data_IF_847083604837
#
_entry.id   IF_847083604837
#
_cell.length_a   1.000
_cell.length_b   1.000
_cell.length_c   1.000
_cell.angle_alpha   90.00
_cell.angle_beta   90.00
_cell.angle_gamma   90.00
#
_symmetry.space_group_name_H-M   'P 1'
#
loop_
_entity.id
_entity.type
_entity.pdbx_description
1 polymer ?
#
# COMPACT_ATOMS: atom_id res chain seq x y z
N UNK A 1 -3.56 15.28 -6.18
CA UNK A 1 -2.43 15.98 -5.63
C UNK A 1 -2.46 16.75 -4.52
N UNK A 2 -0.88 16.74 -4.02
CA UNK A 2 -0.95 17.16 -2.75
C UNK A 2 0.33 17.94 -2.68
N UNK A 3 0.07 19.00 -1.54
CA UNK A 3 0.95 20.21 -1.75
C UNK A 3 1.80 20.19 0.30
N UNK A 4 2.87 20.37 0.10
CA UNK A 4 3.69 20.74 0.91
C UNK A 4 3.72 22.58 1.92
N UNK A 5 3.35 23.05 2.83
CA UNK A 5 3.63 24.11 3.00
C UNK A 5 4.28 24.35 4.49
N UNK A 6 5.54 25.05 4.77
CA UNK A 6 6.29 25.13 5.39
C UNK A 6 5.53 26.34 6.51
N UNK A 7 5.65 26.28 7.47
CA UNK A 7 5.41 27.23 8.39
C UNK A 7 6.08 27.47 9.63
N UNK A 8 6.26 28.51 9.68
CA UNK A 8 7.50 28.94 10.44
C UNK A 8 7.02 28.98 11.94
N UNK A 9 7.53 28.37 13.31
CA UNK A 9 6.70 28.65 14.10
C UNK A 9 7.95 29.36 15.33
N UNK A 10 7.75 29.65 16.95
CA UNK A 10 8.30 30.24 18.22
C UNK A 10 9.77 29.13 17.88
N UNK A 11 9.41 27.81 17.87
CA UNK A 11 10.13 26.59 18.19
C UNK A 11 11.05 25.86 17.19
N UNK A 12 10.85 26.28 15.91
CA UNK A 12 11.20 26.06 14.51
C UNK A 12 9.92 26.06 13.25
N UNK A 13 10.53 24.82 12.35
CA UNK A 13 9.66 24.70 11.24
C UNK A 13 8.99 23.48 11.79
N UNK A 14 8.00 23.94 10.99
CA UNK A 14 6.84 22.97 11.12
C UNK A 14 5.93 22.72 9.67
N UNK A 15 5.49 21.49 9.00
CA UNK A 15 5.52 20.94 7.51
C UNK A 15 3.75 20.73 7.52
N UNK A 16 3.66 21.42 6.58
CA UNK A 16 1.68 21.39 6.46
C UNK A 16 1.52 20.73 5.11
N UNK A 17 0.96 18.55 5.04
CA UNK A 17 0.62 18.29 4.14
C UNK A 17 -0.51 18.29 3.35
N UNK A 18 -1.06 18.94 2.90
CA UNK A 18 -2.65 19.21 2.04
C UNK A 18 -2.72 18.36 1.35
N UNK A 19 -4.02 18.08 1.41
CA UNK A 19 -4.89 17.07 -0.04
C UNK A 19 -5.95 17.50 -0.05
N UNK A 20 -6.59 16.85 -0.93
CA UNK A 20 -8.15 17.13 -1.51
C UNK A 20 -8.85 15.51 -0.97
N UNK A 21 -9.62 15.50 -0.11
CA UNK A 21 -10.73 14.13 -0.10
C UNK A 21 -12.35 14.39 -0.27
N UNK A 22 -12.99 13.59 -0.75
CA UNK A 22 -14.63 13.97 -1.27
C UNK A 22 -14.66 15.30 -1.24
N UNK A 23 -14.26 15.88 -1.78
CA UNK A 23 -14.14 17.50 -2.37
C UNK A 23 -13.92 18.90 -1.26
N UNK A 24 -13.44 17.89 -0.18
CA UNK A 24 -13.09 18.85 0.82
C UNK A 24 -11.42 18.78 1.23
N UNK A 25 -11.01 19.86 1.79
CA UNK A 25 -9.48 20.26 2.09
C UNK A 25 -9.08 19.46 3.33
N UNK A 26 -7.91 19.20 2.96
CA UNK A 26 -7.45 18.17 4.40
C UNK A 26 -6.01 18.11 4.80
N UNK A 27 -5.23 18.16 5.48
CA UNK A 27 -4.31 18.28 6.38
C UNK A 27 -3.56 17.47 6.97
N UNK A 28 -2.23 17.12 7.26
CA UNK A 28 -1.38 16.89 8.27
C UNK A 28 -0.50 17.64 8.49
N UNK A 29 -0.12 18.09 9.92
CA UNK A 29 1.65 18.70 9.85
C UNK A 29 1.88 17.87 11.19
N UNK A 30 3.13 17.70 10.01
CA UNK A 30 5.00 17.20 10.76
C UNK A 30 5.78 18.15 11.15
N UNK A 31 6.70 17.32 11.87
CA UNK A 31 7.42 18.37 12.67
C UNK A 31 8.53 18.50 11.89
N UNK A 32 9.16 17.76 10.96
CA UNK A 32 10.33 17.68 9.94
C UNK A 32 9.84 17.57 8.54
N UNK A 33 10.12 17.73 7.31
CA UNK A 33 10.38 17.76 6.28
C UNK A 33 10.57 16.40 5.45
N UNK A 34 11.56 15.56 5.82
CA UNK A 34 11.76 14.39 5.55
C UNK A 34 10.42 13.53 5.95
N UNK A 35 9.40 13.60 7.27
CA UNK A 35 8.75 12.93 7.44
C UNK A 35 7.50 13.33 6.57
N UNK A 36 7.65 14.42 6.12
CA UNK A 36 6.14 15.09 5.40
C UNK A 36 6.46 14.56 3.94
N UNK A 37 7.49 14.69 3.48
CA UNK A 37 8.21 13.76 1.93
C UNK A 37 7.56 12.18 1.60
N UNK A 38 7.94 12.04 2.87
CA UNK A 38 7.97 10.48 2.96
C UNK A 38 6.36 9.81 2.89
N UNK A 39 5.55 10.47 3.58
CA UNK A 39 4.08 10.61 3.85
C UNK A 39 3.40 11.05 2.60
N UNK A 40 3.88 11.69 1.80
CA UNK A 40 3.59 12.38 0.37
C UNK A 40 3.58 11.31 -0.36
N UNK A 41 4.56 10.81 -0.25
CA UNK A 41 4.69 9.83 -1.72
C UNK A 41 3.15 8.47 -1.71
N UNK A 42 3.22 7.97 -0.44
CA UNK A 42 2.10 7.14 -0.33
C UNK A 42 0.82 7.70 -0.66
N UNK A 43 0.16 8.96 -0.15
CA UNK A 43 -0.46 10.10 -0.29
C UNK A 43 -0.76 9.68 -1.82
N UNK A 44 0.08 10.31 -2.74
CA UNK A 44 -0.34 10.05 -4.52
C UNK A 44 -0.86 9.46 -5.08
N UNK A 45 0.21 8.12 -4.34
CA UNK A 45 0.26 6.66 -5.30
C UNK A 45 -1.12 5.77 -4.59
N UNK A 46 -1.71 6.14 -3.15
CA UNK A 46 -2.76 5.20 -2.92
C UNK A 46 -3.92 5.60 -2.69
N UNK A 47 -3.55 7.09 -1.81
CA UNK A 47 -4.89 7.55 -1.39
C UNK A 47 -4.85 7.77 0.15
N UNK A 48 -5.31 8.81 0.70
CA UNK A 48 -5.04 9.51 1.99
C UNK A 48 -5.45 8.41 3.01
N UNK A 49 -6.36 7.47 2.71
CA UNK A 49 -7.17 6.29 3.88
C UNK A 49 -5.46 5.49 4.30
N UNK A 50 -5.11 4.82 3.16
CA UNK A 50 -4.09 4.15 2.73
C UNK A 50 -2.80 4.45 3.69
N UNK A 51 -2.31 6.20 3.33
CA UNK A 51 -1.22 7.07 3.78
C UNK A 51 -1.46 7.04 5.10
N UNK A 52 -2.64 7.14 5.66
CA UNK A 52 -2.60 7.52 7.29
C UNK A 52 -2.26 6.20 8.06
N UNK A 53 -3.05 5.40 7.44
CA UNK A 53 -2.64 3.84 8.22
C UNK A 53 -1.11 3.28 8.14
N UNK A 54 -0.60 3.94 7.36
CA UNK A 54 1.20 3.83 7.39
C UNK A 54 1.81 4.42 8.14
N UNK A 55 1.31 6.01 8.62
CA UNK A 55 1.77 6.36 9.76
C UNK A 55 1.26 5.68 11.32
N UNK A 56 0.14 5.40 10.89
CA UNK A 56 -0.59 5.05 12.87
C UNK A 56 0.59 3.59 12.99
N UNK A 57 1.03 3.40 12.12
CA UNK A 57 1.46 1.40 12.25
C UNK A 57 3.26 2.29 12.29
N UNK A 58 3.60 3.14 11.44
CA UNK A 58 4.95 3.84 12.03
C UNK A 58 5.24 4.31 13.48
N UNK A 59 3.89 5.14 13.91
CA UNK A 59 4.25 5.76 15.23
C UNK A 59 4.10 4.16 16.64
N UNK A 60 3.45 3.66 16.26
CA UNK A 60 3.45 2.24 17.33
C UNK A 60 4.56 1.25 17.19
N UNK A 61 5.54 1.45 16.21
CA UNK A 61 6.78 1.10 16.26
C UNK A 61 7.00 -0.91 16.21
N UNK A 62 5.43 -0.95 15.34
CA UNK A 62 5.74 -2.90 15.25
C UNK A 62 6.02 -2.54 13.90
N UNK A 63 6.82 -3.82 13.61
CA UNK A 63 7.26 -4.33 12.39
C UNK A 63 6.05 -4.62 11.52
N UNK A 64 5.12 -4.08 10.83
CA UNK A 64 4.17 -4.90 10.10
C UNK A 64 4.89 -4.76 8.53
N UNK A 65 4.49 -6.45 8.02
CA UNK A 65 4.93 -6.90 6.85
C UNK A 65 4.46 -5.82 5.99
N UNK A 66 5.14 -5.93 4.86
CA UNK A 66 5.00 -5.04 3.51
C UNK A 66 4.04 -6.35 2.79
N UNK A 67 2.98 -5.98 1.54
CA UNK A 67 2.90 -7.29 1.16
C UNK A 67 3.27 -7.81 0.30
N UNK A 68 4.39 -7.58 0.00
CA UNK A 68 5.43 -8.13 -1.25
C UNK A 68 5.70 -9.42 0.26
N UNK A 69 6.31 -8.89 1.27
CA UNK A 69 7.13 -10.09 2.23
C UNK A 69 5.93 -10.86 2.22
N UNK A 70 4.60 -10.14 2.75
CA UNK A 70 3.57 -11.16 3.50
C UNK A 70 2.86 -12.12 2.84
N UNK A 71 2.96 -11.93 0.96
CA UNK A 71 2.90 -12.81 0.09
C UNK A 71 4.04 -13.98 -0.14
N UNK A 72 4.73 -13.63 0.02
CA UNK A 72 5.94 -14.75 -0.36
C UNK A 72 5.97 -15.47 0.67
N UNK A 73 6.01 -14.74 1.95
CA UNK A 73 5.54 -16.27 3.33
C UNK A 73 4.51 -16.98 3.11
N UNK A 74 3.30 -15.84 2.78
CA UNK A 74 1.87 -16.79 2.39
C UNK A 74 2.39 -17.99 1.59
N UNK A 75 3.11 -17.88 0.23
CA UNK A 75 3.43 -18.84 -1.02
C UNK A 75 4.26 -20.33 -0.15
N UNK A 76 5.44 -19.61 0.66
CA UNK A 76 5.83 -20.28 1.30
C UNK A 76 5.26 -21.41 2.19
N UNK A 77 4.06 -21.23 2.89
CA UNK A 77 3.29 -21.86 3.92
C UNK A 77 2.42 -22.54 2.86
N UNK A 78 2.65 -22.42 1.85
CA UNK A 78 1.10 -22.80 1.00
C UNK A 78 1.40 -24.75 1.20
N UNK A 79 0.65 -25.38 1.83
CA UNK A 79 0.79 -27.11 2.07
C UNK A 79 0.13 -27.70 0.56
N UNK A 80 0.37 -28.72 0.15
CA UNK A 80 -0.56 -29.59 -0.92
C UNK A 80 -0.72 -28.81 -2.37
N UNK A 81 0.08 -28.18 -2.75
CA UNK A 81 -0.12 -26.87 -4.09
C UNK A 81 1.15 -27.39 -4.57
N UNK A 82 0.57 -27.67 -5.90
CA UNK A 82 1.85 -28.28 -7.05
C UNK A 82 3.11 -27.13 -7.53
N UNK A 83 4.26 -27.37 -7.58
CA UNK A 83 5.58 -26.52 -7.43
C UNK A 83 5.29 -25.25 -8.96
N UNK A 84 5.05 -25.80 -9.49
CA UNK A 84 4.12 -24.83 -11.00
C UNK A 84 3.05 -24.21 -10.54
N UNK A 85 2.47 -24.19 -9.56
CA UNK A 85 1.17 -22.99 -8.79
C UNK A 85 2.09 -21.93 -8.11
N UNK A 86 2.84 -22.80 -7.63
CA UNK A 86 3.78 -21.81 -6.18
C UNK A 86 4.85 -20.76 -6.94
N UNK A 87 5.34 -21.24 -8.16
CA UNK A 87 6.47 -20.20 -9.42
C UNK A 87 5.02 -19.57 -10.08
N UNK A 88 4.31 -19.66 -10.36
CA UNK A 88 3.39 -18.56 -11.15
C UNK A 88 2.88 -17.69 -10.05
N UNK A 89 2.64 -18.11 -8.66
CA UNK A 89 2.29 -16.89 -7.44
C UNK A 89 3.66 -16.03 -7.56
N UNK A 90 4.53 -16.57 -7.26
CA UNK A 90 5.77 -15.47 -7.07
C UNK A 90 5.59 -15.03 -8.27
N UNK A 91 5.21 -15.18 -9.33
CA UNK A 91 5.61 -14.34 -10.73
C UNK A 91 4.29 -13.32 -10.73
N UNK A 92 3.33 -13.91 -10.22
CA UNK A 92 2.44 -12.49 -10.28
C UNK A 92 2.64 -11.34 -8.96
N UNK A 93 3.51 -11.83 -7.62
CA UNK A 93 3.94 -10.90 -6.62
C UNK A 93 5.00 -10.17 -7.21
N UNK A 94 5.94 -11.09 -8.31
CA UNK A 94 6.95 -10.01 -8.50
C UNK A 94 6.94 -8.88 -9.49
N UNK A 95 5.99 -9.70 -11.03
CA UNK A 95 5.28 -8.65 -11.62
C UNK A 95 4.06 -7.59 -11.96
N UNK A 96 3.13 -8.44 -11.15
CA UNK A 96 2.07 -7.77 -10.63
C UNK A 96 1.46 -6.52 -9.74
N UNK A 97 2.14 -7.65 -8.63
CA UNK A 97 1.28 -6.21 -7.02
C UNK A 97 2.96 -5.65 -6.68
N UNK A 98 3.87 -6.46 -6.80
CA UNK A 98 5.00 -6.31 -5.86
C UNK A 98 5.42 -4.23 -6.83
N UNK A 99 5.37 -4.48 -7.86
CA UNK A 99 5.61 -3.26 -8.65
C UNK A 99 4.35 -1.99 -8.64
N UNK A 100 3.27 -2.26 -8.15
CA UNK A 100 2.24 -1.75 -7.81
C UNK A 100 1.47 -0.92 -6.55
N UNK A 101 1.69 -1.89 -5.66
CA UNK A 101 1.83 -1.77 -4.33
C UNK A 101 2.18 -2.62 -3.42
N UNK A 102 3.41 -2.84 -3.43
CA UNK A 102 4.30 -4.17 -2.84
C UNK A 102 5.12 -3.78 -1.51
N UNK A 103 5.05 -2.35 -1.71
CA UNK A 103 6.22 -1.68 -0.58
C UNK A 103 4.83 -1.10 0.99
N UNK A 104 3.46 -1.49 0.38
CA UNK A 104 2.89 -1.05 1.49
C UNK A 104 2.63 -2.14 2.75
N UNK A 105 2.56 -1.65 3.58
CA UNK A 105 2.29 -2.48 5.09
C UNK A 105 1.01 -3.01 4.41
N UNK A 106 0.66 -4.65 4.89
CA UNK A 106 -0.16 -5.54 4.04
C UNK A 106 -1.36 -5.11 5.69
N UNK A 107 -1.50 -4.19 6.25
CA UNK A 107 -2.54 -3.57 7.03
C UNK A 107 -3.16 -2.12 6.48
N UNK A 108 -2.41 -1.45 5.82
CA UNK A 108 -2.69 -0.41 4.98
C UNK A 108 -3.60 -0.71 3.68
N UNK A 109 -3.50 -2.39 3.21
CA UNK A 109 -4.29 -2.34 2.26
C UNK A 109 -6.06 -2.18 2.26
N UNK A 110 -6.51 -1.63 1.53
CA UNK A 110 -7.88 -1.76 1.08
C UNK A 110 -8.05 -1.83 -0.10
N UNK A 111 -9.90 -2.26 0.12
CA UNK A 111 -10.49 -2.86 -1.07
C UNK A 111 -10.71 -2.12 -2.37
N UNK A 112 -10.09 -0.81 -1.96
CA UNK A 112 -9.75 0.49 -3.50
C UNK A 112 -8.51 0.19 -3.54
N UNK A 113 -7.60 -0.04 -2.85
CA UNK A 113 -6.23 -1.22 -3.43
C UNK A 113 -6.13 -1.86 -4.52
N UNK A 114 -6.96 -2.64 -4.44
CA UNK A 114 -7.20 -3.91 -4.45
C UNK A 114 -8.19 -3.49 -6.02
N UNK A 115 -9.05 -2.79 -6.15
CA UNK A 115 -10.02 -2.23 -7.08
C UNK A 115 -9.31 -1.74 -8.01
N UNK A 116 -8.28 -0.17 -7.78
CA UNK A 116 -7.20 0.00 -8.77
C UNK A 116 -6.45 -0.98 -9.34
N UNK A 117 -5.78 -1.53 -8.76
CA UNK A 117 -4.95 -2.86 -9.36
C UNK A 117 -5.39 -3.21 -10.04
N UNK A 118 -6.51 -4.29 -10.20
CA UNK A 118 -7.33 -5.05 -10.85
C UNK A 118 -8.07 -4.45 -11.79
N UNK A 119 -8.40 -2.52 -12.16
CA UNK A 119 -8.71 -1.98 -13.08
C UNK A 119 -7.40 -2.01 -14.12
N UNK A 120 -6.30 -2.15 -13.52
CA UNK A 120 -5.11 -1.72 -14.08
C UNK A 120 -4.27 -3.27 -15.43
N UNK A 121 -4.58 -4.09 -14.62
CA UNK A 121 -4.66 -5.44 -15.14
C UNK A 121 -4.88 -5.63 -16.56
N UNK A 122 -4.15 -6.16 -17.56
CA UNK A 122 -4.10 -6.61 -18.56
C UNK A 122 -4.31 -8.10 -18.70
N UNK A 123 -4.88 -8.62 -20.06
CA UNK A 123 -4.91 -10.15 -20.07
C UNK A 123 -6.25 -10.23 -19.95
N UNK A 124 -6.89 -11.90 -20.36
CA UNK A 124 -8.51 -12.41 -20.35
C UNK A 124 -8.96 -12.03 -18.39
N UNK A 125 -9.86 -12.30 -18.78
CA UNK A 125 -11.45 -11.97 -18.17
C UNK A 125 -10.66 -13.67 -16.46
N UNK A 126 -9.99 -14.86 -17.37
CA UNK A 126 -9.57 -16.01 -16.74
C UNK A 126 -8.07 -15.36 -15.30
N UNK A 127 -7.27 -14.57 -16.48
CA UNK A 127 -6.41 -14.51 -16.16
C UNK A 127 -6.43 -13.08 -14.64
N UNK A 128 -7.22 -12.29 -15.15
CA UNK A 128 -7.00 -11.05 -13.96
C UNK A 128 -8.22 -11.94 -12.64
N UNK A 129 -9.24 -13.13 -12.58
CA UNK A 129 -9.70 -13.66 -11.87
C UNK A 129 -8.86 -14.70 -11.20
N UNK A 130 -8.36 -15.50 -11.40
CA UNK A 130 -6.68 -15.55 -10.83
C UNK A 130 -5.80 -15.00 -10.22
N UNK A 131 -5.58 -13.56 -10.32
CA UNK A 131 -4.64 -13.04 -9.71
C UNK A 131 -4.92 -12.39 -9.01
N UNK A 132 -6.69 -11.83 -8.97
CA UNK A 132 -7.34 -11.68 -8.12
C UNK A 132 -7.67 -12.56 -6.80
N UNK A 133 -8.22 -13.76 -7.01
CA UNK A 133 -8.31 -14.75 -6.58
C UNK A 133 -7.04 -15.05 -5.39
N UNK A 134 -6.26 -15.39 -6.01
CA UNK A 134 -4.85 -15.73 -5.41
C UNK A 134 -4.61 -14.03 -4.28
N UNK A 135 -4.68 -13.34 -4.55
CA UNK A 135 -4.75 -11.66 -4.07
C UNK A 135 -5.21 -12.43 -2.17
N UNK A 136 -6.77 -12.20 -2.94
CA UNK A 136 -7.61 -12.56 -1.98
C UNK A 136 -7.68 -13.33 -0.70
N UNK A 137 -7.21 -14.08 -1.42
CA UNK A 137 -6.90 -15.92 -0.30
C UNK A 137 -6.20 -15.78 0.41
N UNK A 138 -4.83 -14.62 -0.41
CA UNK A 138 -3.52 -14.31 0.71
C UNK A 138 -4.16 -13.25 1.87
N UNK A 139 -4.91 -12.47 1.83
CA UNK A 139 -5.33 -11.09 2.93
C UNK A 139 -6.19 -11.61 3.52
N UNK A 140 -7.10 -12.62 3.14
CA UNK A 140 -8.73 -13.01 3.81
C UNK A 140 -8.29 -14.14 4.22
N UNK A 141 -7.14 -15.12 4.62
CA UNK A 141 -7.78 -16.49 4.67
C UNK A 141 -7.44 -16.51 6.28
N UNK A 142 -8.42 -17.09 6.88
CA UNK A 142 -8.91 -16.94 8.31
C UNK A 142 -7.55 -17.55 9.08
#
# INVERSE_FOLDING_TARGET
>A
MASIHAQKNRTGNTYRLLWRQDGRQRSLTFANLPATERFKIPLEEHGPDEALRIIELGEIGCHVPTVTEWLYTHIENLAGVKPATLARYRTYVARDIDPAFGSLPVSAVTENTIAKWVKRLGGSGKTIANKHGFLSGALFSP
#
